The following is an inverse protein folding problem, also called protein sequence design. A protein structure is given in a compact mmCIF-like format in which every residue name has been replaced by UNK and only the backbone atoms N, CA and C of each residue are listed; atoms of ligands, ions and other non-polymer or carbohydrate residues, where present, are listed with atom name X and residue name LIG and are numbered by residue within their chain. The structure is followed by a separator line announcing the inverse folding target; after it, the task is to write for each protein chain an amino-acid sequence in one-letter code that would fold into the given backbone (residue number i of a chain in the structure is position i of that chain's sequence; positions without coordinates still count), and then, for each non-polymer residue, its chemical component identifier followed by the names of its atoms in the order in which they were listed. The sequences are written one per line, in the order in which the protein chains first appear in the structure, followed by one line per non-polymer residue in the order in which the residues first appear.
data_IF_006656548339
#
_entry.id   IF_006656548339
#
_cell.length_a   1.000
_cell.length_b   1.000
_cell.length_c   1.000
_cell.angle_alpha   90.00
_cell.angle_beta   90.00
_cell.angle_gamma   90.00
#
_symmetry.space_group_name_H-M   'P 1'
#
loop_
_entity.id
_entity.type
_entity.pdbx_description
1 polymer ?
#
# COMPACT_ATOMS: atom_id res chain seq x y z
N UNK A 1 -21.25 -18.63 -28.00
CA UNK A 1 -20.57 -17.66 -27.20
C UNK A 1 -19.02 -17.45 -26.68
N UNK A 2 -18.39 -16.53 -26.89
CA UNK A 2 -16.99 -15.35 -27.25
C UNK A 2 -16.36 -15.83 -25.84
N UNK A 3 -15.35 -16.41 -25.50
CA UNK A 3 -14.76 -16.64 -23.94
C UNK A 3 -14.02 -15.65 -23.96
N UNK A 4 -13.65 -14.58 -25.06
CA UNK A 4 -12.55 -13.90 -24.19
C UNK A 4 -13.06 -12.38 -24.41
N UNK A 5 -12.78 -11.57 -23.21
CA UNK A 5 -12.41 -10.23 -22.64
C UNK A 5 -14.20 -9.87 -21.59
N UNK A 6 -13.52 -9.97 -20.43
CA UNK A 6 -14.03 -9.01 -19.79
C UNK A 6 -12.73 -8.85 -18.68
N UNK A 7 -12.15 -10.08 -17.77
CA UNK A 7 -11.03 -10.02 -16.94
C UNK A 7 -9.87 -8.94 -17.88
N UNK A 8 -9.28 -8.77 -18.50
CA UNK A 8 -8.03 -8.15 -18.88
C UNK A 8 -8.27 -6.83 -18.95
N UNK A 9 -9.83 -6.26 -19.50
CA UNK A 9 -9.37 -5.15 -19.51
C UNK A 9 -9.66 -4.21 -18.03
N UNK A 10 -10.51 -5.26 -16.92
CA UNK A 10 -10.91 -4.68 -15.62
C UNK A 10 -9.66 -4.74 -14.94
N UNK A 11 -8.25 -5.59 -14.65
CA UNK A 11 -6.97 -5.69 -14.56
C UNK A 11 -6.49 -4.35 -14.95
N UNK A 12 -6.89 -3.84 -16.51
CA UNK A 12 -5.70 -2.79 -17.13
C UNK A 12 -5.66 -0.88 -16.37
N UNK A 13 -7.80 -0.86 -15.34
CA UNK A 13 -7.70 0.33 -15.80
C UNK A 13 -7.39 0.75 -14.33
N UNK A 14 -5.78 1.18 -13.84
CA UNK A 14 -5.70 1.26 -12.38
C UNK A 14 -6.25 3.10 -12.80
N UNK A 15 -6.41 3.86 -12.04
CA UNK A 15 -6.27 4.82 -11.84
C UNK A 15 -5.40 5.61 -10.55
N UNK A 16 -4.62 6.67 -10.99
CA UNK A 16 -3.86 6.54 -10.11
C UNK A 16 -3.47 8.04 -9.70
N UNK A 17 -4.35 8.40 -8.40
CA UNK A 17 -3.96 9.55 -7.08
C UNK A 17 -3.37 10.44 -7.68
N UNK A 18 -3.61 11.94 -7.57
CA UNK A 18 -2.17 12.82 -6.93
C UNK A 18 -1.86 12.22 -5.80
N UNK A 19 -0.98 12.83 -5.21
CA UNK A 19 -0.54 13.12 -3.57
C UNK A 19 -1.61 14.30 -3.17
N UNK A 20 -2.14 13.65 -2.18
CA UNK A 20 -3.35 14.36 -1.46
C UNK A 20 -4.57 14.68 -2.54
N UNK A 21 -4.95 14.16 -3.20
CA UNK A 21 -6.31 13.78 -3.43
C UNK A 21 -7.27 12.58 -2.63
N UNK A 22 -8.81 13.02 -2.96
CA UNK A 22 -8.87 12.44 -2.14
C UNK A 22 -10.16 11.44 -3.41
N UNK A 23 -10.17 10.40 -2.37
CA UNK A 23 -10.77 9.08 -2.78
C UNK A 23 -12.27 9.44 -3.73
N UNK A 24 -13.42 10.20 -2.81
CA UNK A 24 -14.71 10.72 -3.02
C UNK A 24 -14.67 11.95 -4.39
N UNK A 25 -13.63 12.71 -4.43
CA UNK A 25 -13.66 13.47 -5.10
C UNK A 25 -13.22 13.15 -6.68
N UNK A 26 -12.33 12.01 -6.56
CA UNK A 26 -12.00 11.70 -8.06
C UNK A 26 -12.99 11.14 -8.55
N UNK A 27 -13.83 10.13 -7.05
CA UNK A 27 -15.06 9.39 -8.06
C UNK A 27 -15.85 10.39 -8.45
N UNK A 28 -16.28 12.16 -7.65
CA UNK A 28 -17.01 12.58 -7.97
C UNK A 28 -16.98 13.26 -9.20
N UNK A 29 -16.04 13.74 -9.87
CA UNK A 29 -15.16 14.27 -10.99
C UNK A 29 -15.84 13.63 -11.80
N UNK A 30 -15.04 11.94 -11.75
CA UNK A 30 -14.93 10.84 -13.14
C UNK A 30 -16.31 10.58 -13.32
N UNK A 31 -17.55 10.44 -12.36
CA UNK A 31 -18.68 9.89 -12.63
C UNK A 31 -19.18 11.26 -13.20
N UNK A 32 -19.15 12.49 -13.35
CA UNK A 32 -19.37 13.33 -13.28
C UNK A 32 -18.77 13.84 -15.29
N UNK A 33 -17.54 14.02 -15.45
CA UNK A 33 -16.92 13.54 -16.55
C UNK A 33 -18.03 12.34 -17.12
N UNK A 34 -18.45 11.00 -17.03
CA UNK A 34 -18.68 10.11 -17.75
C UNK A 34 -20.30 10.23 -18.11
N UNK A 35 -21.06 11.21 -16.93
CA UNK A 35 -22.53 11.96 -17.63
C UNK A 35 -22.24 13.10 -18.26
N UNK A 36 -21.23 13.60 -18.18
CA UNK A 36 -21.37 14.95 -19.07
C UNK A 36 -21.11 14.34 -20.74
N UNK A 37 -20.03 13.03 -20.63
CA UNK A 37 -19.99 12.54 -22.37
C UNK A 37 -21.12 11.77 -22.35
N UNK A 38 -21.60 11.29 -21.98
CA UNK A 38 -22.78 10.23 -22.36
C UNK A 38 -24.19 11.38 -22.54
N UNK A 39 -24.48 12.68 -22.22
CA UNK A 39 -25.63 13.67 -22.55
C UNK A 39 -24.60 13.88 -23.88
N UNK A 40 -23.55 13.80 -24.05
CA UNK A 40 -23.18 14.54 -25.42
C UNK A 40 -23.69 13.40 -26.53
N UNK A 41 -23.21 12.22 -26.26
CA UNK A 41 -23.61 10.88 -26.98
C UNK A 41 -24.91 10.97 -27.45
N UNK A 42 -25.81 11.36 -26.52
CA UNK A 42 -27.21 11.43 -26.09
C UNK A 42 -27.63 12.32 -27.29
N UNK A 43 -26.85 13.30 -27.43
CA UNK A 43 -27.62 15.16 -28.40
C UNK A 43 -28.02 14.50 -29.55
N UNK A 44 -29.24 14.21 -30.19
CA UNK A 44 -29.83 14.16 -31.51
C UNK A 44 -29.56 14.83 -32.43
N UNK A 45 -29.56 16.46 -32.34
CA UNK A 45 -30.19 17.63 -33.14
C UNK A 45 -29.07 18.53 -33.28
N UNK A 46 -27.70 18.32 -33.24
CA UNK A 46 -26.96 18.93 -33.49
C UNK A 46 -25.75 18.98 -34.61
N UNK A 47 -25.53 20.20 -35.81
CA UNK A 47 -24.47 20.13 -36.84
C UNK A 47 -23.14 19.19 -36.05
N UNK A 48 -22.83 18.70 -37.17
CA UNK A 48 -21.34 18.16 -37.06
C UNK A 48 -20.79 18.92 -36.42
N UNK A 49 -20.19 19.82 -37.04
CA UNK A 49 -19.50 21.09 -36.07
C UNK A 49 -19.58 21.36 -34.74
N UNK A 50 -20.64 21.80 -34.62
CA UNK A 50 -21.35 22.26 -33.03
C UNK A 50 -20.84 21.40 -31.92
N UNK A 51 -21.09 20.00 -32.72
CA UNK A 51 -20.87 18.46 -31.50
C UNK A 51 -19.42 18.34 -31.49
N UNK A 52 -18.40 18.58 -32.52
CA UNK A 52 -17.33 18.85 -32.42
C UNK A 52 -16.98 19.83 -31.47
N UNK A 53 -16.97 20.73 -31.66
CA UNK A 53 -16.73 22.22 -31.15
C UNK A 53 -17.37 21.57 -29.19
N UNK A 54 -18.63 21.18 -29.03
CA UNK A 54 -18.71 20.41 -27.57
C UNK A 54 -17.96 19.46 -26.77
N UNK A 55 -17.62 18.44 -27.54
CA UNK A 55 -17.18 17.27 -27.89
C UNK A 55 -15.34 17.86 -27.13
N UNK A 56 -14.90 18.60 -27.73
CA UNK A 56 -13.55 19.12 -27.52
C UNK A 56 -13.17 19.99 -26.31
N UNK A 57 -14.45 21.21 -26.45
CA UNK A 57 -14.40 21.86 -24.75
C UNK A 57 -14.81 20.43 -23.80
N UNK A 58 -15.38 20.15 -23.87
CA UNK A 58 -16.07 18.99 -22.67
C UNK A 58 -14.22 18.43 -22.10
N UNK A 59 -13.93 17.88 -23.43
CA UNK A 59 -12.48 16.78 -22.95
C UNK A 59 -11.63 18.03 -22.40
N UNK A 60 -10.97 19.15 -22.63
CA UNK A 60 -10.76 20.07 -22.23
C UNK A 60 -10.76 20.88 -21.22
N UNK A 61 -11.99 21.11 -20.68
CA UNK A 61 -12.89 21.17 -19.24
C UNK A 61 -12.53 20.11 -18.47
N UNK A 62 -12.78 19.24 -19.13
CA UNK A 62 -12.67 17.72 -17.85
C UNK A 62 -11.31 17.39 -17.54
N UNK A 63 -10.52 17.31 -18.60
CA UNK A 63 -8.99 17.48 -18.22
C UNK A 63 -8.53 18.60 -17.54
N UNK A 64 -8.51 19.45 -17.54
CA UNK A 64 -8.36 20.97 -16.65
C UNK A 64 -8.51 20.30 -15.03
N UNK A 65 -9.79 19.71 -14.84
CA UNK A 65 -10.38 19.30 -13.60
C UNK A 65 -9.97 18.31 -12.69
N UNK A 66 -9.61 17.38 -13.61
CA UNK A 66 -9.09 15.73 -13.10
C UNK A 66 -7.36 15.80 -13.44
N UNK A 67 -6.76 17.30 -13.53
CA UNK A 67 -5.49 17.37 -14.07
C UNK A 67 -4.55 17.42 -12.11
N UNK A 68 -5.86 18.26 -11.00
CA UNK A 68 -5.53 17.79 -10.23
C UNK A 68 -5.67 16.71 -9.14
N UNK A 69 -6.61 15.87 -9.33
CA UNK A 69 -7.30 14.42 -8.85
C UNK A 69 -6.03 13.24 -9.33
N UNK A 70 -5.45 13.10 -10.86
CA UNK A 70 -5.17 12.00 -11.22
C UNK A 70 -3.84 12.16 -12.29
N UNK A 71 -3.49 11.35 -12.32
CA UNK A 71 -2.15 11.39 -12.83
C UNK A 71 -2.18 11.65 -14.54
N UNK A 72 -1.40 12.59 -15.33
CA UNK A 72 -1.30 12.04 -16.98
C UNK A 72 -1.71 11.88 -17.89
N UNK A 73 -0.85 10.08 -17.29
CA UNK A 73 -1.18 9.54 -18.15
C UNK A 73 -2.61 8.89 -18.05
N UNK A 74 -3.04 8.88 -16.38
CA UNK A 74 -4.70 8.36 -16.90
C UNK A 74 -5.52 9.09 -17.74
N UNK A 75 -5.49 10.22 -17.49
CA UNK A 75 -5.58 11.86 -18.26
C UNK A 75 -5.08 11.98 -19.70
N UNK A 76 -4.67 11.03 -20.45
CA UNK A 76 -3.62 10.91 -21.51
C UNK A 76 -4.89 9.39 -22.14
N UNK A 77 -4.84 8.89 -21.51
CA UNK A 77 -5.68 7.56 -21.59
C UNK A 77 -7.17 7.40 -21.96
N UNK A 78 -7.99 8.45 -20.82
CA UNK A 78 -9.30 8.47 -20.68
C UNK A 78 -9.79 9.42 -21.35
N UNK A 79 -8.99 10.59 -21.46
CA UNK A 79 -9.42 12.01 -22.49
C UNK A 79 -8.96 12.40 -23.55
N UNK A 80 -7.58 12.81 -23.22
CA UNK A 80 -6.69 13.44 -24.37
C UNK A 80 -6.36 12.00 -25.29
N UNK A 81 -7.12 11.46 -25.92
CA UNK A 81 -6.55 10.22 -27.05
C UNK A 81 -6.09 10.70 -28.29
N UNK A 82 -4.87 9.64 -28.94
CA UNK A 82 -5.26 9.91 -29.98
C UNK A 82 -5.92 10.16 -31.28
N UNK A 83 -7.57 9.92 -31.04
CA UNK A 83 -8.72 10.44 -31.57
C UNK A 83 -9.18 11.79 -31.53
N UNK A 84 -8.43 12.30 -30.55
CA UNK A 84 -8.99 14.00 -29.39
C UNK A 84 -7.91 14.52 -30.50
N UNK A 85 -6.56 14.24 -30.79
CA UNK A 85 -5.62 14.89 -31.21
C UNK A 85 -6.08 15.06 -32.56
N UNK A 86 -6.26 14.15 -33.11
CA UNK A 86 -6.71 14.71 -34.51
C UNK A 86 -7.67 15.03 -34.82
N UNK A 87 -8.93 15.09 -34.31
CA UNK A 87 -10.06 15.81 -34.24
C UNK A 87 -9.67 17.16 -33.73
N UNK A 88 -9.16 17.30 -33.11
CA UNK A 88 -9.03 18.65 -32.59
C UNK A 88 -7.90 19.54 -33.74
N UNK A 89 -6.82 19.09 -34.13
CA UNK A 89 -6.02 19.37 -35.53
C UNK A 89 -6.85 19.66 -36.65
N UNK A 90 -7.88 18.55 -36.98
CA UNK A 90 -8.36 18.95 -38.22
C UNK A 90 -9.97 19.91 -37.70
N UNK A 91 -10.44 20.10 -36.48
CA UNK A 91 -11.53 21.35 -36.42
C UNK A 91 -11.81 22.14 -37.29
N UNK A 92 -10.96 22.89 -37.67
CA UNK A 92 -11.28 23.94 -39.21
C UNK A 92 -11.21 23.66 -40.33
N UNK A 93 -11.03 22.28 -40.25
CA UNK A 93 -11.33 21.65 -42.03
C UNK A 93 -12.37 20.61 -42.74
N UNK A 94 -12.78 20.42 -40.89
CA UNK A 94 -14.26 19.60 -41.28
C UNK A 94 -15.77 20.33 -40.90
N UNK A 95 -15.61 21.32 -41.01
CA UNK A 95 -17.39 22.40 -41.14
C UNK A 95 -17.97 22.03 -42.48
N UNK A 96 -17.36 21.05 -43.23
CA UNK A 96 -18.83 21.35 -44.82
C UNK A 96 -19.35 20.16 -44.20
N UNK A 97 -20.61 20.13 -44.99
CA UNK A 97 -21.72 19.46 -45.37
C UNK A 97 -21.47 17.99 -45.77
N UNK A 98 -20.72 18.03 -46.70
CA UNK A 98 -20.72 16.86 -47.26
C UNK A 98 -19.49 15.90 -46.19
N UNK A 99 -18.97 16.07 -45.09
CA UNK A 99 -18.50 15.78 -44.16
C UNK A 99 -19.08 15.01 -42.97
N UNK A 100 -20.44 15.53 -43.04
CA UNK A 100 -21.50 15.87 -41.08
C UNK A 100 -21.48 14.21 -41.23
N UNK A 101 -21.69 13.70 -41.87
CA UNK A 101 -21.77 11.99 -42.21
C UNK A 101 -20.67 11.42 -41.43
N UNK A 102 -19.44 11.83 -41.65
CA UNK A 102 -18.22 10.97 -41.42
C UNK A 102 -17.82 11.72 -39.69
N UNK A 103 -18.41 12.85 -39.77
CA UNK A 103 -17.54 13.47 -38.37
C UNK A 103 -18.50 13.05 -37.24
N UNK A 104 -19.77 12.93 -37.35
CA UNK A 104 -20.51 12.72 -36.84
C UNK A 104 -20.04 11.16 -36.34
N UNK A 105 -19.80 10.38 -37.56
CA UNK A 105 -19.53 8.85 -36.81
C UNK A 105 -18.34 8.68 -36.01
N UNK A 106 -17.12 9.59 -36.36
CA UNK A 106 -16.09 9.57 -35.53
C UNK A 106 -16.10 9.90 -34.20
N UNK A 107 -17.04 11.41 -33.74
CA UNK A 107 -17.62 11.89 -32.88
C UNK A 107 -18.43 10.67 -32.12
N UNK A 108 -18.66 9.84 -32.47
CA UNK A 108 -19.84 8.95 -31.91
C UNK A 108 -18.95 8.00 -31.35
N UNK A 109 -18.28 7.26 -32.33
CA UNK A 109 -17.60 6.40 -32.04
C UNK A 109 -16.98 6.56 -30.27
N UNK A 110 -15.95 7.86 -30.64
CA UNK A 110 -15.12 8.35 -29.61
C UNK A 110 -15.53 8.89 -28.52
N UNK A 111 -16.76 8.96 -28.19
CA UNK A 111 -17.39 9.74 -27.15
C UNK A 111 -18.40 8.00 -26.67
N UNK A 112 -18.55 7.36 -27.60
CA UNK A 112 -18.48 6.09 -27.22
C UNK A 112 -17.59 4.95 -26.35
N UNK A 113 -16.60 4.91 -27.21
CA UNK A 113 -15.54 4.45 -26.40
C UNK A 113 -15.17 5.10 -24.79
N UNK A 114 -15.20 6.73 -24.74
CA UNK A 114 -14.96 7.25 -23.25
C UNK A 114 -16.00 7.11 -22.64
N UNK A 115 -17.08 7.15 -22.37
CA UNK A 115 -18.38 6.19 -21.89
C UNK A 115 -18.46 4.76 -21.18
N UNK A 116 -17.86 4.43 -22.17
CA UNK A 116 -17.13 2.89 -21.75
C UNK A 116 -15.91 2.61 -20.87
N UNK A 117 -15.21 3.52 -21.20
CA UNK A 117 -13.94 3.67 -20.62
C UNK A 117 -14.22 4.49 -18.82
N UNK A 118 -14.55 5.39 -19.38
CA UNK A 118 -14.94 6.33 -17.54
C UNK A 118 -15.46 5.58 -16.83
N UNK A 119 -16.88 4.68 -17.31
CA UNK A 119 -16.95 3.56 -16.96
C UNK A 119 -16.67 3.10 -16.15
N UNK A 120 -16.00 2.02 -16.54
CA UNK A 120 -14.67 0.81 -16.77
C UNK A 120 -14.07 2.14 -15.32
N UNK A 121 -13.38 2.62 -15.60
CA UNK A 121 -12.80 3.37 -14.05
C UNK A 121 -13.73 3.80 -12.99
N UNK A 122 -14.59 4.22 -13.05
CA UNK A 122 -16.10 4.61 -12.03
C UNK A 122 -16.16 3.00 -11.47
N UNK A 123 -16.38 1.88 -12.20
CA UNK A 123 -16.33 0.90 -11.11
C UNK A 123 -15.43 0.56 -10.70
N UNK A 124 -14.11 0.34 -11.46
CA UNK A 124 -12.90 -0.38 -10.97
C UNK A 124 -12.54 0.63 -9.36
N UNK A 125 -12.85 2.07 -9.56
CA UNK A 125 -12.45 3.07 -8.17
C UNK A 125 -13.66 2.65 -7.26
N UNK A 126 -14.93 1.80 -7.65
CA UNK A 126 -15.92 2.12 -6.70
C UNK A 126 -15.97 0.89 -6.19
N UNK A 127 -15.71 -0.55 -6.91
CA UNK A 127 -15.07 -1.77 -5.91
C UNK A 127 -13.70 -1.28 -4.90
N UNK A 128 -12.60 -0.88 -5.49
CA UNK A 128 -11.63 -0.36 -4.75
C UNK A 128 -12.01 0.54 -3.50
N UNK A 129 -12.91 1.02 -3.68
CA UNK A 129 -13.71 2.00 -2.35
C UNK A 129 -14.38 0.71 -1.29
N UNK A 130 -15.35 0.08 -1.85
CA UNK A 130 -15.86 -1.01 -1.20
C UNK A 130 -15.04 -1.93 -0.57
N UNK A 131 -13.62 -2.04 -0.57
CA UNK A 131 -12.62 -3.06 -0.01
C UNK A 131 -12.81 -2.02 1.24
N UNK A 132 -12.95 -0.92 0.97
CA UNK A 132 -12.86 0.00 2.86
C UNK A 132 -13.94 0.34 2.97
N UNK A 133 -15.15 0.10 2.56
CA UNK A 133 -16.29 0.40 3.30
C UNK A 133 -16.34 -0.26 4.53
N UNK A 134 -16.55 -0.27 5.44
CA UNK A 134 -16.63 -0.69 6.67
C UNK A 134 -16.50 -0.03 7.92
N UNK A 135 -17.43 -0.44 9.21
CA UNK A 135 -17.09 0.63 10.75
C UNK A 135 -16.07 -0.15 11.13
N UNK A 136 -15.20 -0.79 10.86
CA UNK A 136 -14.08 -1.27 11.35
C UNK A 136 -13.00 -0.40 11.62
N UNK A 137 -11.84 -0.36 12.76
CA UNK A 137 -10.97 0.44 12.79
C UNK A 137 -9.91 -0.50 11.82
N UNK A 138 -9.11 0.76 11.00
CA UNK A 138 -7.95 0.40 10.42
C UNK A 138 -6.39 0.18 11.26
N UNK A 139 -5.90 -0.91 11.28
CA UNK A 139 -4.69 -0.93 12.13
C UNK A 139 -3.41 -1.98 10.88
N UNK A 140 -2.34 -0.89 11.14
CA UNK A 140 -1.15 -0.94 10.84
C UNK A 140 0.00 -1.36 11.31
N UNK A 141 0.31 -2.74 11.40
CA UNK A 141 1.59 -2.55 12.42
C UNK A 141 2.66 -2.97 11.47
N UNK A 142 3.76 -2.53 12.11
CA UNK A 142 5.15 -3.09 11.72
C UNK A 142 5.58 -4.26 11.97
N UNK A 143 7.00 -4.51 11.40
CA UNK A 143 7.91 -5.68 11.51
C UNK A 143 8.13 -5.77 13.09
N UNK A 144 8.73 -4.55 13.98
CA UNK A 144 8.93 -4.48 15.44
C UNK A 144 7.94 -4.33 16.39
N UNK A 145 6.76 -4.19 15.54
CA UNK A 145 5.54 -4.67 16.87
C UNK A 145 5.53 -5.94 17.16
N UNK A 146 5.45 -6.98 15.90
CA UNK A 146 5.25 -8.76 16.02
C UNK A 146 6.71 -8.88 16.78
N UNK A 147 8.24 -8.22 15.96
CA UNK A 147 8.98 -9.11 16.84
C UNK A 147 9.47 -9.00 18.45
N UNK A 148 8.76 -7.37 18.91
CA UNK A 148 9.53 -6.96 19.97
C UNK A 148 8.25 -6.70 21.32
N UNK A 149 6.78 -7.02 20.43
CA UNK A 149 5.94 -6.74 21.37
C UNK A 149 6.11 -7.82 22.72
N UNK A 150 5.36 -7.43 23.61
CA UNK A 150 5.94 -8.46 25.01
C UNK A 150 5.17 -10.21 24.82
N UNK A 151 3.39 -9.67 24.21
CA UNK A 151 2.67 -11.13 24.00
C UNK A 151 2.79 -11.20 22.22
N UNK A 152 2.51 -11.96 22.47
CA UNK A 152 2.88 -12.46 20.62
C UNK A 152 1.14 -12.12 20.21
N UNK A 153 1.53 -12.13 18.87
CA UNK A 153 0.19 -11.55 18.64
C UNK A 153 -0.84 -12.67 18.26
N UNK A 154 -1.07 -13.69 18.56
CA UNK A 154 -2.29 -15.07 19.34
C UNK A 154 -2.79 -14.46 20.41
N UNK A 155 -2.04 -13.83 21.27
CA UNK A 155 -2.23 -13.91 22.90
C UNK A 155 -2.82 -12.06 22.84
N UNK A 156 -2.39 -11.21 21.79
CA UNK A 156 -2.58 -9.94 22.16
C UNK A 156 -4.26 -9.56 22.25
N UNK A 157 -4.84 -8.58 23.02
CA UNK A 157 -5.91 -7.67 22.97
C UNK A 157 -5.99 -6.41 22.23
N UNK A 158 -6.00 -6.22 20.76
CA UNK A 158 -5.91 -5.41 19.74
C UNK A 158 -7.19 -4.06 21.01
N UNK A 159 -8.11 -4.80 21.01
CA UNK A 159 -9.34 -3.76 21.96
C UNK A 159 -8.43 -2.94 22.84
N UNK A 160 -8.23 -3.29 23.62
CA UNK A 160 -7.15 -3.52 24.93
C UNK A 160 -6.01 -2.22 24.75
N UNK A 161 -5.39 -2.49 23.80
CA UNK A 161 -3.73 -2.05 23.23
C UNK A 161 -3.74 -0.59 22.45
N UNK A 162 -5.33 -0.43 21.71
CA UNK A 162 -5.73 0.48 20.53
C UNK A 162 -7.01 1.61 21.62
N UNK A 163 -6.80 1.10 23.20
CA UNK A 163 -8.20 1.59 23.85
C UNK A 163 -9.44 2.08 22.96
N UNK A 164 -10.10 0.66 22.19
CA UNK A 164 -10.87 0.92 21.24
C UNK A 164 -12.30 0.39 22.47
N UNK A 165 -13.79 0.33 21.77
CA UNK A 165 -14.80 -0.01 22.20
C UNK A 165 -14.67 -1.67 22.82
N UNK A 166 -15.23 -1.82 22.95
CA UNK A 166 -14.82 -3.42 22.83
C UNK A 166 -15.87 -3.91 21.97
N UNK A 167 -16.87 -3.23 21.76
CA UNK A 167 -17.82 -3.85 19.91
C UNK A 167 -17.35 -3.24 18.42
N UNK A 168 -16.13 -2.64 19.25
CA UNK A 168 -15.89 -1.93 17.54
C UNK A 168 -14.60 -3.60 16.62
N UNK A 169 -15.51 -3.67 15.90
CA UNK A 169 -14.55 -4.39 14.75
C UNK A 169 -13.54 -3.53 14.54
N UNK A 170 -12.32 -4.50 14.51
CA UNK A 170 -11.08 -4.30 13.82
C UNK A 170 -10.76 -4.86 12.66
N UNK A 171 -9.66 -4.34 11.62
CA UNK A 171 -9.06 -4.98 10.72
C UNK A 171 -7.82 -4.51 10.42
N UNK A 172 -6.73 -5.48 10.88
CA UNK A 172 -5.43 -5.71 11.11
C UNK A 172 -4.89 -5.79 9.48
N UNK A 173 -4.35 -4.46 9.00
CA UNK A 173 -3.71 -4.49 7.90
C UNK A 173 -2.05 -5.19 7.85
N UNK A 174 -1.66 -5.89 6.75
CA UNK A 174 -0.41 -6.45 7.29
C UNK A 174 0.14 -5.70 5.49
N UNK A 175 0.73 -4.96 4.96
CA UNK A 175 1.40 -4.63 4.01
C UNK A 175 2.56 -5.49 3.42
N UNK A 176 2.47 -5.87 2.23
CA UNK A 176 3.40 -6.78 1.83
C UNK A 176 4.76 -6.54 2.02
N UNK A 177 5.22 -5.32 2.17
CA UNK A 177 6.25 -4.64 2.73
C UNK A 177 6.81 -5.70 4.37
N UNK A 178 5.88 -5.55 5.37
CA UNK A 178 5.41 -6.43 6.44
C UNK A 178 6.10 -7.34 6.57
N UNK A 179 5.66 -8.63 5.93
CA UNK A 179 5.15 -9.51 5.55
C UNK A 179 6.59 -10.10 4.91
N UNK A 180 7.45 -9.53 3.86
CA UNK A 180 8.97 -9.74 3.33
C UNK A 180 9.61 -9.20 4.22
N UNK A 181 9.56 -8.48 5.21
CA UNK A 181 10.53 -8.02 6.52
C UNK A 181 10.19 -9.20 7.32
N UNK A 182 9.44 -9.71 8.00
CA UNK A 182 9.43 -10.55 8.57
C UNK A 182 9.80 -11.95 8.16
N UNK A 183 9.34 -12.18 7.18
CA UNK A 183 10.32 -13.81 5.58
C UNK A 183 12.06 -13.72 6.22
N UNK A 184 12.48 -12.08 5.92
CA UNK A 184 13.89 -11.99 6.30
C UNK A 184 14.23 -11.66 7.16
N UNK A 185 13.52 -11.64 8.06
CA UNK A 185 13.89 -12.13 9.96
C UNK A 185 14.32 -13.42 10.28
N UNK A 186 13.47 -14.48 9.53
CA UNK A 186 13.68 -15.22 10.09
C UNK A 186 14.97 -15.77 9.68
N UNK A 187 16.09 -15.25 8.64
CA UNK A 187 17.43 -16.15 8.39
C UNK A 187 18.37 -14.92 9.48
N UNK A 188 17.92 -13.81 9.79
CA UNK A 188 19.19 -12.35 10.12
C UNK A 188 18.53 -12.41 11.22
N UNK A 189 17.56 -12.24 11.58
CA UNK A 189 17.63 -12.28 13.24
C UNK A 189 18.07 -13.08 13.82
N UNK A 190 18.08 -12.43 15.49
CA UNK A 190 18.23 -13.57 16.72
C UNK A 190 17.25 -14.16 16.98
N UNK A 191 17.85 -15.43 18.06
CA UNK A 191 17.00 -16.41 17.94
C UNK A 191 15.52 -16.00 18.59
N UNK A 192 15.08 -15.05 19.48
CA UNK A 192 14.13 -14.78 20.00
C UNK A 192 13.31 -13.59 18.92
N UNK A 193 13.70 -13.09 18.02
CA UNK A 193 12.87 -12.06 16.87
C UNK A 193 13.15 -13.09 15.62
N UNK A 194 13.48 -14.16 15.34
CA UNK A 194 13.60 -15.31 14.40
C UNK A 194 12.08 -16.17 14.74
N UNK A 195 12.32 -16.67 15.59
CA UNK A 195 11.13 -17.01 16.75
C UNK A 195 9.77 -16.37 16.45
N UNK A 196 9.73 -15.32 16.66
CA UNK A 196 8.60 -14.33 16.76
C UNK A 196 7.98 -14.17 14.98
N UNK A 197 8.95 -13.93 14.22
CA UNK A 197 8.56 -13.99 13.22
C UNK A 197 8.25 -14.82 12.18
N UNK A 198 8.75 -16.22 12.67
CA UNK A 198 8.11 -17.74 11.83
C UNK A 198 6.98 -17.39 12.35
N UNK A 199 6.76 -17.36 14.04
CA UNK A 199 5.59 -17.82 14.50
C UNK A 199 4.63 -16.68 13.98
N UNK A 200 4.35 -15.80 13.82
CA UNK A 200 3.41 -14.72 12.98
C UNK A 200 3.26 -14.75 11.75
N UNK A 201 3.84 -14.99 10.70
CA UNK A 201 3.97 -15.89 9.63
C UNK A 201 3.06 -17.58 9.47
N UNK A 202 3.62 -18.29 10.17
CA UNK A 202 3.02 -19.53 10.42
C UNK A 202 1.47 -19.35 10.96
N UNK A 203 1.39 -18.42 12.01
CA UNK A 203 -0.35 -17.63 12.52
C UNK A 203 -1.26 -17.66 10.90
N UNK A 204 -0.41 -16.56 10.18
CA UNK A 204 -1.16 -15.72 9.23
C UNK A 204 -0.98 -16.42 8.38
N UNK A 205 -0.48 -17.68 7.64
CA UNK A 205 -1.01 -18.63 6.64
C UNK A 205 -1.87 -19.58 6.93
N UNK A 206 -1.69 -20.03 8.40
CA UNK A 206 -3.40 -21.14 8.70
C UNK A 206 -4.49 -19.75 8.71
N UNK A 207 -4.38 -18.50 9.11
CA UNK A 207 -5.60 -17.92 8.98
C UNK A 207 -6.13 -17.46 7.92
N UNK A 208 -4.86 -17.42 6.94
CA UNK A 208 -5.50 -17.12 5.63
C UNK A 208 -6.07 -18.45 5.16
N UNK A 209 -5.39 -19.59 4.91
CA UNK A 209 -5.84 -20.46 4.12
C UNK A 209 -5.46 -20.58 2.69
N UNK A 210 -4.16 -19.46 2.17
CA UNK A 210 -4.39 -19.56 0.72
C UNK A 210 -5.33 -18.17 0.22
N UNK A 211 -5.87 -17.50 1.35
CA UNK A 211 -6.83 -16.11 0.88
C UNK A 211 -5.66 -15.46 1.25
N UNK A 212 -6.64 -13.85 1.05
CA UNK A 212 -5.35 -12.54 1.09
C UNK A 212 -6.46 -11.71 2.47
N UNK A 213 -7.52 -12.69 2.54
CA UNK A 213 -8.05 -12.07 3.84
C UNK A 213 -8.65 -13.18 4.83
N UNK A 214 -8.92 -13.28 6.28
CA UNK A 214 -9.41 -14.19 7.25
C UNK A 214 -10.02 -13.08 8.40
N UNK A 215 -10.50 -14.17 9.07
CA UNK A 215 -11.13 -13.70 10.57
C UNK A 215 -10.63 -14.77 11.13
N UNK A 216 -9.94 -13.69 12.37
CA UNK A 216 -9.07 -13.67 13.77
C UNK A 216 -9.74 -14.29 14.14
N UNK A 217 -10.40 -13.28 14.84
CA UNK A 217 -11.60 -13.55 16.08
C UNK A 217 -13.01 -13.15 15.94
N UNK A 218 -13.96 -14.10 15.59
CA UNK A 218 -15.16 -13.87 15.35
C UNK A 218 -15.96 -12.93 16.84
N UNK A 219 -16.57 -12.30 16.71
CA UNK A 219 -17.56 -11.55 17.62
C UNK A 219 -17.93 -12.11 18.57
N UNK A 220 -17.50 -12.27 20.31
CA UNK A 220 -17.93 -13.34 20.80
C UNK A 220 -18.67 -12.16 22.27
N UNK A 221 -19.28 -12.64 23.12
CA UNK A 221 -20.18 -12.27 24.06
C UNK A 221 -18.94 -12.47 24.96
N UNK A 222 -18.92 -11.71 25.87
CA UNK A 222 -18.14 -11.86 27.31
C UNK A 222 -18.96 -11.37 28.22
N UNK A 223 -18.90 -11.94 29.72
CA UNK A 223 -19.03 -10.97 30.85
C UNK A 223 -17.56 -10.11 31.39
N UNK A 224 -18.15 -8.38 31.49
CA UNK A 224 -17.09 -7.55 32.48
C UNK A 224 -17.02 -7.97 33.69
N UNK A 225 -16.00 -7.12 34.57
CA UNK A 225 -16.16 -7.24 35.94
C UNK A 225 -17.30 -6.35 36.43
N UNK A 226 -18.42 -6.36 35.26
CA UNK A 226 -19.69 -5.67 35.71
C UNK A 226 -20.48 -6.47 36.23
N UNK A 227 -20.38 -7.82 35.23
CA UNK A 227 -21.14 -8.92 35.18
C UNK A 227 -22.28 -8.77 33.88
N UNK A 228 -22.54 -7.39 33.51
CA UNK A 228 -22.80 -7.31 32.32
C UNK A 228 -22.40 -8.02 30.98
N UNK A 229 -23.51 -8.68 29.95
CA UNK A 229 -23.50 -9.01 28.76
C UNK A 229 -22.35 -7.98 27.93
N UNK A 230 -21.23 -8.29 27.44
CA UNK A 230 -20.68 -7.16 26.57
C UNK A 230 -20.39 -8.17 25.19
N UNK A 231 -20.44 -7.86 24.43
CA UNK A 231 -19.90 -8.08 22.75
C UNK A 231 -18.44 -7.60 22.31
N UNK A 232 -17.36 -8.37 22.12
CA UNK A 232 -16.39 -8.24 21.16
C UNK A 232 -16.38 -8.12 20.19
N UNK A 233 -15.88 -7.11 19.38
CA UNK A 233 -15.96 -7.25 17.66
C UNK A 233 -15.01 -8.05 17.31
N UNK A 234 -15.80 -8.18 15.70
CA UNK A 234 -14.77 -9.25 15.08
C UNK A 234 -13.40 -8.39 14.77
N UNK A 235 -12.09 -9.53 14.88
CA UNK A 235 -10.53 -9.10 14.31
C UNK A 235 -10.48 -9.66 12.95
N UNK A 236 -10.38 -9.03 11.76
CA UNK A 236 -10.16 -9.94 10.33
C UNK A 236 -8.25 -8.92 10.12
N UNK A 237 -8.15 -10.41 9.45
CA UNK A 237 -6.75 -9.60 9.01
C UNK A 237 -6.80 -10.13 7.71
N UNK A 238 -5.96 -8.95 7.03
CA UNK A 238 -5.97 -8.66 5.92
C UNK A 238 -4.18 -8.65 4.90
N UNK A 239 -3.87 -9.01 4.39
CA UNK A 239 -2.44 -9.04 3.69
C UNK A 239 -2.68 -7.96 2.41
N UNK A 240 -2.10 -6.91 2.40
CA UNK A 240 -2.70 -5.77 1.25
C UNK A 240 -1.38 -5.83 0.25
N UNK A 241 -1.36 -6.06 -0.38
CA UNK A 241 -0.24 -6.20 -1.54
C UNK A 241 0.03 -4.95 -2.35
N UNK A 242 1.02 -4.77 -3.13
CA UNK A 242 1.29 -3.47 -4.16
C UNK A 242 0.20 -3.19 -4.86
N UNK A 243 -0.16 -2.27 -5.17
CA UNK A 243 -0.91 -1.89 -6.30
C UNK A 243 0.09 -1.94 -7.55
N UNK A 244 -0.57 -2.43 -8.23
CA UNK A 244 0.56 -2.22 -10.03
C UNK A 244 1.14 -1.09 -10.35
N UNK A 245 2.57 -1.27 -10.37
CA UNK A 245 3.02 -0.09 -10.86
C UNK A 245 3.51 0.39 -9.95
N UNK A 246 3.41 0.11 -8.40
CA UNK A 246 4.46 0.89 -7.59
C UNK A 246 5.55 0.56 -7.22
N UNK A 247 6.69 1.45 -6.77
CA UNK A 247 7.63 0.87 -6.58
C UNK A 247 8.37 1.47 -5.24
N UNK A 248 8.30 0.73 -4.60
CA UNK A 248 8.62 0.57 -3.17
C UNK A 248 9.75 1.71 -2.71
N UNK A 249 9.84 2.28 -1.99
CA UNK A 249 10.58 3.20 -1.23
C UNK A 249 12.02 2.39 -0.94
N UNK A 250 12.92 2.84 -0.79
CA UNK A 250 14.44 1.99 -0.65
C UNK A 250 14.07 1.81 1.20
N UNK A 251 13.94 2.62 2.04
CA UNK A 251 13.69 2.22 3.54
C UNK A 251 11.99 2.03 3.42
N UNK A 252 12.28 0.68 3.87
CA UNK A 252 11.16 -0.58 4.12
C UNK A 252 10.20 0.31 5.50
N UNK A 253 10.44 0.72 6.48
CA UNK A 253 9.75 1.61 7.64
C UNK A 253 9.02 2.85 6.55
N UNK A 254 9.88 3.64 6.32
CA UNK A 254 9.12 4.60 4.62
C UNK A 254 8.42 3.82 3.99
N UNK A 255 8.14 2.99 4.00
CA UNK A 255 7.18 2.41 2.50
C UNK A 255 6.11 1.97 3.65
N UNK A 256 6.24 1.37 4.75
CA UNK A 256 5.22 0.85 5.62
C UNK A 256 4.12 2.22 6.06
N UNK A 257 4.87 3.42 6.13
CA UNK A 257 4.15 4.51 6.21
C UNK A 257 2.96 5.29 5.45
N UNK A 258 3.96 5.46 4.12
CA UNK A 258 3.61 5.05 2.68
C UNK A 258 2.10 4.65 2.71
N UNK A 259 2.42 3.19 2.48
CA UNK A 259 1.21 2.69 2.41
C UNK A 259 0.08 2.82 3.56
N UNK A 260 0.26 3.04 4.99
CA UNK A 260 -0.27 3.39 6.06
C UNK A 260 -1.33 4.43 5.02
N UNK A 261 -0.65 5.77 4.93
CA UNK A 261 -1.24 6.94 4.35
C UNK A 261 -1.71 6.85 3.25
N UNK A 262 -1.73 5.71 2.29
CA UNK A 262 -1.86 5.82 1.16
C UNK A 262 -3.68 4.80 1.65
N UNK A 263 -3.66 3.70 2.49
CA UNK A 263 -5.19 3.40 3.13
C UNK A 263 -5.85 4.38 3.46
N UNK A 264 -4.89 5.07 4.04
CA UNK A 264 -5.66 6.16 4.90
C UNK A 264 -6.59 7.45 3.80
N UNK A 265 -5.82 7.66 2.75
CA UNK A 265 -6.71 7.89 1.81
C UNK A 265 -7.43 7.69 0.69
N UNK A 266 -7.48 6.34 0.66
CA UNK A 266 -8.49 5.31 -0.25
C UNK A 266 -9.78 5.35 0.95
N UNK A 267 -9.46 4.42 2.36
CA UNK A 267 -10.55 4.72 3.02
C UNK A 267 -11.62 5.85 3.75
N UNK A 268 -10.94 7.18 3.41
CA UNK A 268 -10.75 8.32 4.31
C UNK A 268 -11.28 8.38 5.29
N UNK A 269 -10.74 7.66 6.17
CA UNK A 269 -10.34 7.46 7.72
C UNK A 269 -9.47 7.08 8.25
N UNK A 270 -9.17 7.52 9.41
CA UNK A 270 -8.04 7.04 10.09
C UNK A 270 -7.88 5.74 10.12
N UNK A 271 -6.31 5.87 9.80
CA UNK A 271 -5.21 4.33 10.36
C UNK A 271 -4.67 4.62 11.26
N UNK A 272 -4.79 3.24 12.12
CA UNK A 272 -3.65 3.24 13.19
C UNK A 272 -2.68 2.55 12.79
N UNK A 273 -1.05 3.29 13.25
CA UNK A 273 -0.16 2.49 12.95
C UNK A 273 0.57 2.12 14.21
N UNK A 274 0.65 0.55 14.70
CA UNK A 274 1.41 0.27 15.94
C UNK A 274 3.10 0.14 15.82
N UNK A 275 3.53 0.16 16.58
CA UNK A 275 5.13 0.24 16.61
C UNK A 275 5.74 0.20 17.72
N UNK A 276 6.97 -0.64 18.39
CA UNK A 276 7.86 -0.63 18.86
C UNK A 276 8.85 0.65 18.80
N UNK A 277 8.91 0.69 17.33
CA UNK A 277 10.26 1.64 17.26
C UNK A 277 9.84 3.30 17.47
N UNK A 278 10.77 4.07 17.90
CA UNK A 278 10.85 5.24 18.66
C UNK A 278 10.65 6.30 17.09
N UNK A 279 11.63 5.50 15.81
CA UNK A 279 11.45 6.65 15.06
C UNK A 279 10.59 6.66 14.10
N UNK A 280 9.77 5.26 13.93
CA UNK A 280 8.56 5.00 13.39
C UNK A 280 7.46 5.36 13.92
N UNK A 281 7.38 6.08 14.92
CA UNK A 281 6.20 6.75 15.81
C UNK A 281 6.41 8.04 15.37
N UNK A 282 7.54 8.11 15.45
CA UNK A 282 7.72 10.07 14.71
C UNK A 282 7.22 10.37 13.62
N UNK A 283 7.92 9.18 12.39
CA UNK A 283 7.73 9.68 11.18
C UNK A 283 6.21 9.64 11.06
N UNK A 284 5.68 8.35 11.57
CA UNK A 284 3.68 8.26 10.72
C UNK A 284 3.06 9.16 11.83
N UNK A 285 3.27 10.09 12.72
CA UNK A 285 3.12 11.06 13.27
C UNK A 285 2.62 11.75 12.63
N UNK A 286 3.71 12.42 11.93
CA UNK A 286 4.31 13.54 11.14
C UNK A 286 3.46 13.34 9.50
N UNK A 287 3.46 12.24 9.38
CA UNK A 287 2.75 11.86 8.08
C UNK A 287 1.35 11.47 8.20
N UNK A 288 0.76 12.62 9.72
CA UNK A 288 -0.53 12.01 10.12
C UNK A 288 -1.54 11.19 10.37
N UNK A 289 -0.23 9.91 10.73
CA UNK A 289 -1.24 8.77 11.04
C UNK A 289 -1.58 8.73 12.56
N UNK A 290 -2.78 8.04 13.23
CA UNK A 290 -2.84 8.03 14.68
C UNK A 290 -1.83 6.70 14.98
N UNK A 291 -1.25 6.92 15.56
CA UNK A 291 0.47 6.07 16.27
C UNK A 291 0.24 5.17 17.60
N UNK A 292 -0.09 4.36 17.82
CA UNK A 292 0.00 3.54 19.52
C UNK A 292 1.44 3.54 19.19
N UNK A 293 2.49 3.90 20.65
CA UNK A 293 3.76 3.04 20.78
C UNK A 293 3.53 2.14 22.02
N UNK A 294 4.25 0.81 21.48
CA UNK A 294 4.46 -0.36 22.77
C UNK A 294 5.75 0.37 23.58
N UNK A 295 5.74 0.14 24.56
CA UNK A 295 6.92 0.28 25.50
C UNK A 295 7.25 -1.23 25.16
N UNK A 296 8.88 -1.18 24.36
CA UNK A 296 9.57 -1.96 24.61
C UNK A 296 10.55 -1.91 26.28
N UNK A 297 10.91 -2.81 26.75
CA UNK A 297 11.71 -3.11 28.22
C UNK A 297 12.25 -1.56 27.88
N UNK A 298 12.07 -1.13 29.29
CA UNK A 298 12.82 0.08 29.51
C UNK A 298 14.43 0.42 29.25
N UNK A 299 15.16 1.23 28.66
CA UNK A 299 16.71 1.21 28.74
C UNK A 299 17.18 1.13 30.20
N UNK A 300 17.70 0.12 30.10
CA UNK A 300 18.21 -0.86 31.27
C UNK A 300 18.81 0.71 32.08
N UNK A 301 19.66 0.69 34.02
CA UNK A 301 19.87 1.49 34.10
C UNK A 301 21.16 2.22 33.15
N UNK A 302 21.35 3.92 33.31
CA UNK A 302 22.54 4.06 32.23
C UNK A 302 23.81 3.47 32.50
N UNK A 303 24.22 3.05 31.88
CA UNK A 303 26.11 2.38 31.77
C UNK A 303 26.48 3.22 32.60
N UNK A 304 27.03 2.80 33.49
CA UNK A 304 28.28 3.49 34.22
C UNK A 304 29.42 3.96 33.42
N UNK A 305 29.57 5.19 33.30
CA UNK A 305 30.69 5.79 32.36
C UNK A 305 32.06 4.69 32.77
N UNK A 306 32.66 4.68 33.72
CA UNK A 306 33.43 3.49 34.03
C UNK A 306 33.70 2.47 33.48
N UNK A 307 32.48 1.50 33.27
CA UNK A 307 32.06 0.24 32.91
C UNK A 307 32.66 0.26 31.21
N UNK A 308 32.53 1.61 30.70
CA UNK A 308 32.29 1.56 29.02
C UNK A 308 33.71 1.71 28.78
N UNK A 309 35.42 1.80 29.47
CA UNK A 309 36.33 1.89 29.23
C UNK A 309 37.03 0.26 29.80
N UNK A 310 36.26 -0.77 29.88
CA UNK A 310 36.82 -1.68 30.78
C UNK A 310 36.79 -2.38 29.12
N UNK A 311 37.71 -3.45 28.44
CA UNK A 311 37.82 -4.02 27.50
C UNK A 311 36.52 -5.55 27.92
N UNK A 312 35.50 -6.14 26.89
CA UNK A 312 34.71 -6.39 26.95
C UNK A 312 35.26 -7.83 27.25
N UNK A 313 35.48 -8.86 28.10
CA UNK A 313 35.62 -10.21 28.17
C UNK A 313 35.02 -11.16 27.36
N UNK A 314 34.55 -10.50 26.48
CA UNK A 314 33.84 -11.14 25.34
C UNK A 314 34.69 -12.03 24.52
N UNK A 315 34.00 -13.46 24.11
CA UNK A 315 34.67 -14.84 23.66
C UNK A 315 35.14 -14.19 22.28
N UNK A 316 34.67 -13.15 21.91
CA UNK A 316 35.14 -12.58 20.41
C UNK A 316 36.96 -12.17 20.57
N UNK A 317 37.46 -11.59 21.62
CA UNK A 317 38.98 -10.98 21.93
C UNK A 317 39.97 -12.38 21.95
N UNK A 318 39.51 -13.07 22.89
CA UNK A 318 40.04 -14.29 23.08
C UNK A 318 40.40 -15.03 22.07
N UNK A 319 39.40 -15.39 20.81
CA UNK A 319 39.59 -16.33 19.41
C UNK A 319 40.33 -15.33 18.60
N UNK A 320 40.47 -13.72 18.60
CA UNK A 320 41.14 -12.80 17.92
C UNK A 320 42.60 -13.53 18.47
N UNK A 321 43.01 -13.49 19.54
CA UNK A 321 43.84 -13.66 20.15
C UNK A 321 45.01 -15.19 20.09
N UNK A 322 43.67 -16.68 20.11
CA UNK A 322 44.22 -17.50 19.61
C UNK A 322 44.60 -17.57 18.49
N UNK A 323 44.26 -17.07 17.51
CA UNK A 323 44.20 -16.57 16.10
C UNK A 323 45.45 -16.27 15.56
N UNK A 324 45.89 -15.06 16.45
CA UNK A 324 47.42 -14.84 16.52
C UNK A 324 48.25 -15.08 17.07
N UNK A 325 48.24 -16.23 18.21
CA UNK A 325 49.19 -16.92 19.19
C UNK A 325 49.75 -18.70 17.95
N UNK A 326 48.26 -18.75 17.09
CA UNK A 326 49.08 -19.61 16.37
C UNK A 326 49.68 -19.37 14.86
N UNK A 327 50.03 -17.70 14.60
CA UNK A 327 50.89 -17.50 13.59
C UNK A 327 52.39 -17.45 13.50
N UNK A 328 52.91 -17.66 14.72
CA UNK A 328 54.02 -16.88 15.19
C UNK A 328 54.95 -18.08 15.42
N UNK A 329 54.89 -19.45 14.98
CA UNK A 329 55.47 -20.66 15.46
C UNK A 329 55.36 -21.32 13.97
N UNK A 330 56.48 -20.79 12.86
CA UNK A 330 56.99 -21.51 11.66
C UNK A 330 58.30 -20.29 11.34
N UNK A 331 59.27 -20.39 11.78
CA UNK A 331 60.42 -20.17 10.78
C UNK A 331 61.45 -19.11 11.74
N UNK A 332 62.70 -20.15 12.50
CA UNK A 332 63.76 -20.12 12.75
C UNK A 332 64.41 -21.54 12.70
N UNK A 333 65.13 -21.99 11.96
CA UNK A 333 66.27 -22.94 12.09
C UNK A 333 67.15 -23.52 10.72
N UNK A 334 68.16 -22.52 9.81
CA UNK A 334 69.66 -23.22 9.69
C UNK A 334 70.11 -24.27 9.39
N UNK A 335 70.44 -24.49 7.86
CA UNK A 335 70.63 -25.78 7.49
C UNK A 335 71.64 -25.76 6.40
N UNK A 336 72.84 -25.72 6.89
CA UNK A 336 74.25 -25.16 5.39
C UNK A 336 74.12 -26.57 5.32
N UNK A 337 74.85 -26.96 3.73
CA UNK A 337 74.61 -28.11 2.69
C UNK A 337 75.40 -28.10 1.27
N UNK A 338 76.46 -27.84 1.04
CA UNK A 338 76.55 -28.22 -0.10
C UNK A 338 76.73 -29.04 -0.54
N UNK A 339 76.70 -29.20 -2.36
CA UNK A 339 77.25 -30.19 -3.38
C UNK A 339 77.27 -30.33 -4.66
N UNK A 340 77.53 -30.32 -5.85
CA UNK A 340 77.57 -30.57 -7.01
C UNK A 340 76.66 -31.73 -7.53
N UNK A 341 75.96 -31.02 -8.99
CA UNK A 341 77.22 -31.45 -10.34
C UNK A 341 76.21 -31.25 -11.11
#
# INVERSE_FOLDING_TARGET
MNPNQPADRIMSMLISPRPGAHSQNIRDALSSAHLAADNLRSAHNTSAYRRLLQYLEWATDTSGTLRHQISDGDISRLILTRRYEVLLGSCGTLAGSAQERLVNGLINLELAERVADLGTAVEALDDRLRRWFGQEVFVVADSSFYCHNPEKLEDIDLHTLLDLRPDTSVRLLFPITVVDELDGLKETSKQHGRWRATHTLGLLDGLLNGSTSGVWHRAATFQDESGLPNVRGDVHVEIVLDPPGHVRLPIADDEIIDRAVHIQALANRNVHLLTCDTGQHTRGRAAGLKVTKIPTKAPGPEPDKESAGRPANGTRAKRRERQTATGTSTGTSTGTGDREN
#
